data_IF_562431896835
#
_entry.id   IF_562431896835
#
_cell.length_a   1.000
_cell.length_b   1.000
_cell.length_c   1.000
_cell.angle_alpha   90.00
_cell.angle_beta   90.00
_cell.angle_gamma   90.00
#
_symmetry.space_group_name_H-M   'P 1'
#
loop_
_entity.id
_entity.type
_entity.pdbx_description
1 polymer ?
#
# COMPACT_ATOMS: atom_id res chain seq x y z
N UNK A 1 17.52 -13.25 -37.73
CA UNK A 1 16.16 -13.67 -37.29
C UNK A 1 15.51 -12.44 -36.38
N UNK A 2 14.54 -12.22 -36.19
CA UNK A 2 14.38 -10.91 -36.26
C UNK A 2 13.82 -10.08 -34.91
N UNK A 3 14.71 -8.83 -35.57
CA UNK A 3 14.29 -7.69 -34.37
C UNK A 3 13.28 -7.21 -33.60
N UNK A 4 13.27 -7.48 -32.17
CA UNK A 4 12.37 -6.43 -31.67
C UNK A 4 12.21 -5.26 -31.27
N UNK A 5 11.43 -4.39 -32.42
CA UNK A 5 11.05 -3.28 -33.03
C UNK A 5 10.57 -2.57 -31.72
N UNK A 6 11.13 -1.74 -30.44
CA UNK A 6 11.07 -1.23 -29.84
C UNK A 6 9.41 0.00 -30.47
N UNK A 7 8.17 -0.55 -29.69
CA UNK A 7 6.69 0.35 -30.28
C UNK A 7 7.20 1.71 -29.61
N UNK A 8 6.64 2.78 -30.22
CA UNK A 8 7.22 4.11 -29.72
C UNK A 8 5.86 4.37 -28.69
N UNK A 9 6.42 4.84 -27.17
CA UNK A 9 6.07 5.56 -26.55
C UNK A 9 4.69 6.66 -26.63
N UNK A 10 3.76 6.42 -27.04
CA UNK A 10 2.25 6.99 -27.21
C UNK A 10 1.00 6.07 -27.08
N UNK A 11 0.51 6.49 -25.82
CA UNK A 11 -1.00 6.23 -25.78
C UNK A 11 -1.20 4.31 -26.01
N UNK A 12 -0.49 3.49 -25.52
CA UNK A 12 -1.35 2.32 -25.21
C UNK A 12 -1.80 1.68 -23.63
N UNK A 13 -3.42 2.06 -23.60
CA UNK A 13 -3.86 1.92 -22.90
C UNK A 13 -3.98 0.25 -23.09
N UNK A 14 -3.63 -1.36 -22.72
CA UNK A 14 -4.03 -2.54 -22.56
C UNK A 14 -5.00 -2.93 -22.22
N UNK A 15 -5.71 -3.49 -23.76
CA UNK A 15 -6.63 -3.98 -23.88
C UNK A 15 -6.74 -5.02 -22.46
N UNK A 16 -7.45 -5.03 -21.19
CA UNK A 16 -8.12 -6.18 -20.48
C UNK A 16 -9.22 -5.61 -19.96
N UNK A 17 -9.77 -6.74 -19.61
CA UNK A 17 -11.56 -7.52 -19.21
C UNK A 17 -11.79 -6.05 -17.60
N UNK A 18 -13.12 -6.84 -17.00
CA UNK A 18 -13.52 -5.55 -16.36
C UNK A 18 -12.85 -5.17 -15.19
N UNK A 19 -11.97 -7.03 -14.58
CA UNK A 19 -11.04 -5.83 -13.74
C UNK A 19 -9.75 -5.92 -14.09
N UNK A 20 -9.31 -4.98 -14.68
CA UNK A 20 -8.19 -4.07 -15.24
C UNK A 20 -8.82 -3.04 -15.30
N UNK A 21 -10.11 -2.47 -15.75
CA UNK A 21 -10.82 -1.56 -15.96
C UNK A 21 -10.91 -0.80 -14.48
N UNK A 22 -11.54 -1.18 -13.74
CA UNK A 22 -11.88 -0.97 -12.46
C UNK A 22 -11.12 -0.55 -12.00
N UNK A 23 -10.21 -1.14 -11.54
CA UNK A 23 -8.06 -1.11 -11.01
C UNK A 23 -7.88 0.27 -11.59
N UNK A 24 -7.77 0.56 -12.92
CA UNK A 24 -7.20 1.60 -13.40
C UNK A 24 -8.33 2.75 -13.44
N UNK A 25 -9.47 2.67 -12.95
CA UNK A 25 -10.09 4.12 -12.64
C UNK A 25 -10.12 4.45 -11.27
N UNK A 26 -10.27 3.55 -10.17
CA UNK A 26 -10.05 4.14 -9.21
C UNK A 26 -8.72 4.73 -8.61
N UNK A 27 -7.62 4.38 -9.44
CA UNK A 27 -6.50 4.74 -9.20
C UNK A 27 -6.09 6.28 -10.35
N UNK A 28 -6.95 6.18 -11.43
CA UNK A 28 -6.58 7.45 -11.85
C UNK A 28 -7.48 8.62 -11.59
N UNK A 29 -8.84 8.20 -10.46
CA UNK A 29 -9.35 8.86 -9.76
C UNK A 29 -8.15 9.69 -8.73
N UNK A 30 -7.58 8.55 -7.97
CA UNK A 30 -6.65 9.22 -7.31
C UNK A 30 -5.33 9.75 -7.63
N UNK A 31 -4.82 9.31 -8.67
CA UNK A 31 -3.75 10.01 -9.48
C UNK A 31 -4.16 11.88 -9.88
N UNK A 32 -5.18 11.37 -10.27
CA UNK A 32 -5.83 13.01 -10.89
C UNK A 32 -6.08 14.37 -9.69
N UNK A 33 -5.48 14.08 -8.51
CA UNK A 33 -5.50 14.40 -7.07
C UNK A 33 -4.25 15.20 -6.42
N UNK A 34 -3.05 14.26 -6.94
CA UNK A 34 -1.59 14.74 -6.79
C UNK A 34 -0.94 15.31 -7.81
N UNK A 35 -1.08 16.67 -7.80
CA UNK A 35 -0.59 17.70 -8.61
C UNK A 35 0.15 18.51 -7.71
N UNK A 36 1.59 18.95 -8.99
CA UNK A 36 2.30 20.28 -7.76
C UNK A 36 1.23 21.47 -8.04
N UNK A 37 1.72 22.25 -7.29
CA UNK A 37 1.30 23.06 -6.69
C UNK A 37 2.24 24.48 -6.00
N UNK A 38 1.99 26.17 -6.34
CA UNK A 38 2.52 26.56 -5.85
C UNK A 38 1.55 28.09 -5.17
N UNK A 39 2.30 28.88 -4.64
CA UNK A 39 1.46 30.03 -4.31
C UNK A 39 2.49 31.18 -4.11
N UNK A 40 1.80 32.46 -4.58
CA UNK A 40 2.99 33.35 -3.68
C UNK A 40 2.72 34.48 -2.45
N UNK A 41 3.30 34.60 -1.34
CA UNK A 41 3.26 34.98 -0.55
C UNK A 41 3.53 36.86 -0.38
N UNK A 42 2.99 37.49 0.95
CA UNK A 42 2.95 38.84 0.62
C UNK A 42 3.81 39.68 0.52
N UNK A 43 5.28 38.56 0.76
CA UNK A 43 6.23 39.28 0.13
C UNK A 43 6.62 39.03 -1.39
N UNK A 44 5.85 38.17 -1.94
CA UNK A 44 6.03 37.80 -3.51
C UNK A 44 6.72 36.95 -3.75
N UNK A 45 7.08 36.13 -2.65
CA UNK A 45 7.88 34.99 -2.39
C UNK A 45 6.95 33.86 -3.20
N UNK A 46 7.47 32.75 -4.56
CA UNK A 46 6.92 31.76 -4.92
C UNK A 46 7.19 30.59 -3.33
N UNK A 47 6.14 30.42 -3.40
CA UNK A 47 6.38 28.91 -2.53
C UNK A 47 5.65 27.63 -2.91
N UNK A 48 5.70 26.65 -2.91
CA UNK A 48 5.15 25.62 -3.46
C UNK A 48 6.18 23.84 -3.47
N UNK A 49 5.44 23.20 -3.67
CA UNK A 49 5.60 21.63 -3.99
C UNK A 49 5.57 21.14 -4.97
N UNK A 50 6.68 20.73 -5.53
CA UNK A 50 6.42 19.57 -7.38
C UNK A 50 6.47 18.32 -6.93
N UNK A 51 5.85 17.64 -7.14
CA UNK A 51 5.24 16.06 -7.46
C UNK A 51 6.10 15.74 -8.44
N UNK A 52 6.43 14.72 -8.23
CA UNK A 52 7.45 13.62 -9.47
C UNK A 52 7.31 12.28 -9.08
N UNK A 53 7.16 11.49 -9.83
CA UNK A 53 6.99 10.09 -10.11
C UNK A 53 8.57 9.84 -9.82
N UNK A 54 8.61 8.88 -9.13
CA UNK A 54 10.10 7.70 -8.77
C UNK A 54 10.50 7.02 -10.51
N UNK A 55 11.22 7.09 -10.77
CA UNK A 55 12.49 6.65 -11.70
C UNK A 55 12.32 5.04 -11.85
N UNK A 56 12.53 4.64 -11.03
CA UNK A 56 12.40 2.73 -11.14
C UNK A 56 11.81 2.61 -9.72
N UNK A 57 11.06 1.19 -9.85
CA UNK A 57 10.31 0.81 -8.50
C UNK A 57 10.39 -1.00 -8.55
N UNK A 58 10.77 -1.64 -8.09
CA UNK A 58 10.88 -2.99 -7.61
C UNK A 58 9.60 -3.73 -7.08
N UNK A 59 9.16 -4.56 -7.93
CA UNK A 59 7.59 -5.36 -7.35
C UNK A 59 8.26 -6.90 -6.82
N UNK A 60 7.78 -6.79 -5.98
CA UNK A 60 8.07 -8.72 -4.78
C UNK A 60 6.37 -8.84 -5.07
N UNK A 61 6.21 -9.94 -5.97
CA UNK A 61 5.00 -10.18 -6.06
C UNK A 61 5.43 -12.04 -5.59
N UNK A 62 4.73 -12.64 -4.37
CA UNK A 62 4.80 -13.47 -3.70
C UNK A 62 4.90 -14.64 -4.20
N UNK A 63 5.28 -15.93 -3.99
CA UNK A 63 4.99 -17.08 -4.80
C UNK A 63 5.28 -18.25 -3.93
N UNK A 64 5.11 -19.51 -4.33
CA UNK A 64 5.91 -20.59 -3.39
C UNK A 64 4.52 -21.37 -3.14
N UNK A 65 3.58 -21.11 -2.60
CA UNK A 65 2.41 -21.67 -1.69
C UNK A 65 1.16 -21.34 -2.93
N UNK A 66 0.92 -20.47 -3.95
CA UNK A 66 0.05 -19.92 -4.78
C UNK A 66 0.54 -19.20 -5.63
N UNK A 67 -0.34 -18.61 -6.84
CA UNK A 67 -0.02 -17.76 -7.87
C UNK A 67 -0.82 -16.66 -7.92
N UNK A 68 -0.29 -15.25 -7.63
CA UNK A 68 -0.94 -13.90 -7.37
C UNK A 68 -1.08 -13.04 -8.35
N UNK A 69 -1.77 -13.48 -9.21
CA UNK A 69 -1.70 -12.20 -10.50
C UNK A 69 -2.20 -11.18 -10.00
N UNK A 70 -3.34 -11.09 -8.91
CA UNK A 70 -3.62 -9.57 -7.98
C UNK A 70 -2.88 -8.91 -7.82
N UNK A 71 -1.41 -10.08 -7.30
CA UNK A 71 -0.54 -8.84 -6.57
C UNK A 71 0.09 -7.85 -7.94
N UNK A 72 0.50 -8.83 -8.73
CA UNK A 72 0.89 -8.02 -10.13
C UNK A 72 0.00 -6.42 -10.43
N UNK A 73 -1.29 -7.09 -10.52
CA UNK A 73 -2.35 -5.87 -11.06
C UNK A 73 -2.02 -4.18 -9.81
N UNK A 74 -2.48 -4.97 -8.62
CA UNK A 74 -2.20 -3.93 -7.75
C UNK A 74 -1.06 -3.24 -7.29
N UNK A 75 0.24 -3.35 -7.51
CA UNK A 75 0.92 -2.91 -7.20
C UNK A 75 1.43 -2.14 -8.71
N UNK A 76 1.49 -2.65 -9.83
CA UNK A 76 2.38 -2.63 -10.98
C UNK A 76 1.69 -1.43 -12.15
N UNK A 77 0.19 -1.69 -12.16
CA UNK A 77 -0.97 -0.57 -12.47
C UNK A 77 -0.74 0.79 -11.41
N UNK A 78 -0.92 1.00 -10.28
CA UNK A 78 -0.32 1.26 -9.46
C UNK A 78 0.50 2.68 -9.42
N UNK A 79 1.91 1.88 -9.69
CA UNK A 79 2.75 2.28 -10.18
C UNK A 79 2.90 3.34 -11.25
N UNK A 80 2.41 2.73 -12.38
CA UNK A 80 2.01 3.05 -13.73
C UNK A 80 1.03 4.57 -14.14
N UNK A 81 0.36 4.20 -13.29
CA UNK A 81 -0.73 5.45 -12.52
C UNK A 81 0.07 6.72 -12.05
N UNK A 82 0.52 6.81 -11.05
CA UNK A 82 1.87 7.63 -10.55
C UNK A 82 2.67 7.94 -11.72
N UNK A 83 3.04 7.78 -12.71
CA UNK A 83 4.23 8.00 -14.01
C UNK A 83 5.29 7.57 -14.07
N UNK A 84 5.51 6.16 -13.07
CA UNK A 84 7.12 5.31 -12.72
C UNK A 84 7.24 4.79 -13.83
N UNK A 85 8.22 5.30 -14.53
CA UNK A 85 8.96 4.38 -15.64
C UNK A 85 10.06 3.43 -16.11
N UNK A 86 10.18 2.88 -15.24
CA UNK A 86 10.54 1.49 -15.02
C UNK A 86 10.09 0.60 -14.04
N UNK A 87 9.52 -0.19 -13.76
CA UNK A 87 8.73 -1.44 -12.80
C UNK A 87 9.42 -2.33 -13.52
N UNK A 88 9.99 -2.86 -12.38
CA UNK A 88 10.73 -4.07 -12.33
C UNK A 88 10.24 -5.40 -11.24
N UNK A 89 9.83 -6.41 -11.70
CA UNK A 89 9.16 -7.48 -11.13
C UNK A 89 10.14 -8.51 -10.56
N UNK A 90 9.80 -9.27 -9.79
CA UNK A 90 10.66 -10.30 -9.21
C UNK A 90 9.74 -11.17 -8.56
N UNK A 91 9.96 -12.45 -8.91
CA UNK A 91 8.80 -13.73 -8.10
C UNK A 91 9.85 -14.97 -8.20
N UNK A 92 9.27 -15.40 -6.67
CA UNK A 92 10.50 -16.92 -6.52
C UNK A 92 9.72 -17.86 -7.52
N UNK A 93 10.29 -19.45 -7.48
CA UNK A 93 10.01 -20.45 -8.32
C UNK A 93 8.88 -20.86 -7.35
N UNK A 94 7.65 -21.83 -7.68
CA UNK A 94 6.99 -22.61 -7.02
C UNK A 94 7.49 -23.42 -5.97
N UNK A 95 6.60 -23.89 -5.76
CA UNK A 95 7.32 -25.29 -4.67
C UNK A 95 7.10 -26.42 -5.42
N UNK A 96 7.99 -27.25 -5.96
CA UNK A 96 7.89 -28.11 -6.79
C UNK A 96 9.16 -27.58 -7.71
N UNK A 97 9.55 -26.82 -8.52
CA UNK A 97 10.28 -26.58 -9.59
C UNK A 97 9.62 -25.92 -10.70
N UNK A 98 8.40 -25.85 -10.78
CA UNK A 98 7.56 -24.87 -11.37
C UNK A 98 7.82 -23.12 -11.36
N UNK A 99 8.41 -22.40 -12.54
CA UNK A 99 8.18 -21.14 -12.01
C UNK A 99 7.11 -20.13 -12.67
N UNK A 100 7.16 -19.27 -11.89
CA UNK A 100 6.16 -18.13 -12.15
C UNK A 100 6.08 -17.81 -13.77
N UNK A 101 7.29 -18.02 -14.04
CA UNK A 101 7.21 -17.61 -15.59
C UNK A 101 7.55 -18.80 -16.99
N UNK A 102 6.97 -19.86 -15.97
CA UNK A 102 6.20 -20.94 -16.84
C UNK A 102 4.79 -20.63 -16.67
N UNK A 103 4.26 -19.64 -15.68
CA UNK A 103 2.77 -19.81 -15.66
C UNK A 103 2.18 -18.90 -16.36
N UNK A 104 1.53 -18.73 -17.33
CA UNK A 104 0.89 -17.57 -18.54
C UNK A 104 0.18 -16.73 -17.94
N UNK A 105 -0.18 -17.03 -16.96
CA UNK A 105 -1.41 -15.81 -15.97
C UNK A 105 -0.30 -15.33 -15.32
N UNK A 106 0.83 -15.03 -15.03
CA UNK A 106 1.45 -14.11 -14.24
C UNK A 106 2.28 -13.31 -15.28
N UNK A 107 2.58 -14.17 -16.60
CA UNK A 107 3.19 -13.63 -17.82
C UNK A 107 2.02 -12.32 -18.33
N UNK A 108 1.44 -13.03 -18.61
CA UNK A 108 0.10 -12.17 -19.03
C UNK A 108 -0.30 -10.77 -17.85
N UNK A 109 -0.47 -10.80 -16.29
CA UNK A 109 -0.60 -10.00 -15.78
C UNK A 109 0.45 -9.31 -15.35
N UNK A 110 1.56 -9.49 -15.74
CA UNK A 110 2.77 -8.75 -15.83
C UNK A 110 2.78 -7.83 -17.31
N UNK A 111 2.63 -8.29 -18.39
CA UNK A 111 2.06 -7.63 -19.78
C UNK A 111 1.45 -6.70 -19.40
N UNK A 112 0.15 -6.74 -18.94
CA UNK A 112 -0.98 -6.20 -18.74
C UNK A 112 -0.94 -4.76 -17.76
N UNK A 113 -0.16 -5.54 -17.00
CA UNK A 113 -0.02 -4.31 -15.77
C UNK A 113 0.88 -3.21 -16.62
N UNK A 114 2.07 -3.89 -17.48
CA UNK A 114 3.27 -2.90 -17.86
C UNK A 114 4.49 -3.15 -17.26
N UNK A 115 4.84 -4.66 -16.78
CA UNK A 115 5.81 -4.75 -16.09
C UNK A 115 7.20 -4.52 -16.78
N UNK A 116 8.66 -3.80 -16.89
CA UNK A 116 9.62 -4.02 -17.74
C UNK A 116 10.19 -4.98 -17.59
N UNK A 117 10.55 -5.48 -16.57
CA UNK A 117 11.40 -6.80 -16.53
C UNK A 117 11.08 -7.48 -15.63
N UNK A 118 11.05 -8.69 -15.70
CA UNK A 118 10.37 -9.98 -14.52
C UNK A 118 11.72 -10.82 -14.94
N UNK A 119 12.36 -11.05 -13.15
CA UNK A 119 13.14 -12.01 -12.71
C UNK A 119 12.62 -13.03 -11.96
N UNK A 120 13.41 -14.23 -12.18
CA UNK A 120 13.38 -15.72 -11.54
C UNK A 120 14.42 -15.46 -10.01
N UNK A 121 13.65 -14.82 -9.05
CA UNK A 121 14.41 -14.45 -8.14
C UNK A 121 13.03 -14.22 -6.60
N UNK A 122 13.75 -14.82 -5.69
CA UNK A 122 12.53 -14.41 -4.33
C UNK A 122 13.15 -14.44 -3.11
N UNK A 123 12.54 -14.00 -2.00
CA UNK A 123 13.17 -14.29 -0.96
C UNK A 123 14.24 -12.63 -0.83
N UNK A 124 14.51 -13.41 0.83
CA UNK A 124 15.57 -11.71 0.60
C UNK A 124 16.39 -11.14 -0.26
N UNK A 125 16.97 -12.18 -0.64
CA UNK A 125 18.22 -11.82 -2.08
C UNK A 125 17.81 -10.96 -2.91
N UNK A 126 16.38 -11.04 -3.58
CA UNK A 126 15.48 -10.55 -4.26
C UNK A 126 15.22 -9.40 -3.69
N UNK A 127 15.11 -8.83 -2.63
CA UNK A 127 15.15 -7.57 -1.98
C UNK A 127 16.30 -7.13 -2.22
N UNK A 128 17.46 -7.68 -1.33
CA UNK A 128 18.97 -7.21 -1.86
C UNK A 128 19.62 -6.63 -2.99
N UNK A 129 18.98 -7.49 -4.28
CA UNK A 129 19.57 -7.55 -5.51
C UNK A 129 18.47 -6.04 -6.06
N UNK A 130 17.58 -5.77 -5.71
CA UNK A 130 16.35 -4.88 -6.16
C UNK A 130 17.32 -2.94 -5.46
N UNK A 131 17.54 -3.58 -4.33
CA UNK A 131 18.26 -2.37 -3.34
C UNK A 131 19.31 -1.89 -3.63
N UNK A 132 20.51 -2.83 -4.05
CA UNK A 132 21.89 -2.24 -4.61
C UNK A 132 21.98 -2.36 -5.85
N UNK A 133 21.22 -3.55 -6.40
CA UNK A 133 21.81 -3.96 -8.22
C UNK A 133 22.67 -5.10 -8.13
N UNK A 134 22.67 -5.60 -9.17
CA UNK A 134 23.66 -6.54 -9.84
C UNK A 134 24.18 -6.01 -11.10
N UNK A 135 24.68 -7.27 -11.67
CA UNK A 135 25.23 -7.15 -13.29
C UNK A 135 23.91 -7.15 -14.02
N UNK A 136 22.80 -7.97 -13.43
CA UNK A 136 21.54 -8.24 -14.60
C UNK A 136 20.09 -7.73 -13.58
N UNK A 137 20.46 -7.18 -12.54
CA UNK A 137 19.11 -6.22 -11.90
C UNK A 137 19.70 -5.18 -11.77
N UNK A 138 18.78 -4.07 -12.52
CA UNK A 138 18.80 -2.54 -11.58
C UNK A 138 18.41 -2.32 -10.48
N UNK A 139 19.56 -1.36 -9.78
CA UNK A 139 18.97 -1.30 -8.46
C UNK A 139 17.89 -0.07 -8.94
N UNK A 140 16.64 -0.06 -7.71
CA UNK A 140 15.80 0.70 -8.14
C UNK A 140 15.31 1.53 -6.73
N UNK A 141 14.63 2.76 -6.69
CA UNK A 141 14.51 3.80 -5.70
C UNK A 141 13.11 3.34 -4.32
N UNK A 142 12.58 2.30 -5.14
CA UNK A 142 11.25 1.54 -4.18
C UNK A 142 11.37 0.38 -4.13
N UNK A 143 10.83 -0.45 -3.06
CA UNK A 143 10.56 -2.03 -3.40
C UNK A 143 9.06 -1.59 -2.66
N UNK A 144 8.21 -2.71 -3.27
CA UNK A 144 6.79 -2.20 -2.93
C UNK A 144 6.73 -3.98 -2.72
N UNK A 145 5.15 -4.58 -2.30
CA UNK A 145 4.46 -5.77 -2.66
C UNK A 145 5.02 -6.88 -1.17
N UNK A 146 3.86 -7.31 -0.66
CA UNK A 146 4.13 -8.45 0.26
C UNK A 146 5.16 -9.34 0.20
N UNK A 147 5.53 -10.03 1.31
CA UNK A 147 6.09 -11.33 1.30
C UNK A 147 5.92 -12.08 2.87
N UNK A 148 6.55 -13.14 2.96
CA UNK A 148 6.82 -13.65 4.51
C UNK A 148 7.70 -12.82 4.89
N UNK A 149 8.13 -13.56 6.28
CA UNK A 149 9.09 -12.88 7.22
C UNK A 149 10.14 -12.74 6.44
N UNK A 150 10.68 -13.33 6.09
CA UNK A 150 12.43 -12.78 5.37
C UNK A 150 12.74 -11.99 4.14
N UNK A 151 10.96 -11.87 3.14
CA UNK A 151 10.86 -11.04 2.63
C UNK A 151 10.75 -8.93 3.11
N UNK A 152 10.06 -9.72 4.34
CA UNK A 152 9.48 -8.11 5.32
C UNK A 152 10.71 -8.15 6.11
N UNK A 153 11.93 -8.69 6.85
CA UNK A 153 12.76 -8.86 7.31
C UNK A 153 14.09 -7.78 6.48
N UNK A 154 14.29 -8.45 5.46
CA UNK A 154 15.41 -8.05 3.95
C UNK A 154 14.30 -6.41 3.63
N UNK A 155 13.44 -6.20 3.69
CA UNK A 155 12.97 -4.89 3.17
C UNK A 155 13.17 -4.10 4.41
N UNK A 156 13.23 -4.08 5.81
CA UNK A 156 13.68 -3.83 6.82
C UNK A 156 14.64 -3.35 7.04
N UNK A 157 15.72 -4.11 6.67
CA UNK A 157 17.01 -4.03 6.78
C UNK A 157 18.39 -3.04 5.35
N UNK A 158 17.17 -3.18 4.67
CA UNK A 158 17.51 -2.08 3.36
C UNK A 158 16.78 -0.78 3.23
N UNK A 159 15.85 -0.66 4.49
CA UNK A 159 15.44 0.60 4.11
C UNK A 159 16.21 1.46 4.48
N UNK A 160 16.45 3.18 4.03
CA UNK A 160 17.24 4.28 3.93
C UNK A 160 18.26 3.82 2.58
N UNK A 161 18.72 2.79 1.90
CA UNK A 161 19.37 2.49 0.75
C UNK A 161 18.38 2.39 -0.23
N UNK A 162 17.30 1.64 0.12
CA UNK A 162 15.75 1.96 -0.96
C UNK A 162 15.15 2.34 0.01
N UNK A 163 13.83 3.22 -1.11
CA UNK A 163 12.43 3.23 -0.11
C UNK A 163 11.87 1.61 -0.02
N UNK A 164 10.63 2.07 1.18
CA UNK A 164 9.80 0.52 1.16
C UNK A 164 8.37 1.12 1.43
N UNK A 165 7.32 0.29 0.59
CA UNK A 165 6.09 0.31 1.16
C UNK A 165 5.57 0.27 2.64
N UNK A 166 5.89 -1.02 2.84
CA UNK A 166 5.58 -1.18 4.49
C UNK A 166 6.42 -2.79 4.72
N UNK A 167 6.47 -3.16 6.23
CA UNK A 167 6.72 -4.42 6.73
C UNK A 167 5.65 -4.89 6.74
N UNK A 168 4.97 -5.99 5.53
CA UNK A 168 3.94 -6.63 5.76
C UNK A 168 4.02 -7.58 7.07
N UNK A 169 3.47 -7.48 7.76
CA UNK A 169 3.52 -8.56 9.03
C UNK A 169 2.27 -10.29 8.22
N UNK A 170 1.54 -10.90 9.22
CA UNK A 170 1.00 -12.17 8.89
C UNK A 170 -0.69 -11.16 8.14
N UNK A 171 -1.42 -11.46 7.26
CA UNK A 171 -2.57 -11.08 6.87
C UNK A 171 -3.80 -10.78 8.55
N UNK A 172 -4.64 -10.03 8.35
CA UNK A 172 -5.79 -10.09 9.06
C UNK A 172 -7.13 -9.44 9.24
N UNK A 173 -8.14 -9.96 8.96
CA UNK A 173 -9.63 -9.41 9.25
C UNK A 173 -10.32 -9.49 10.47
N UNK A 174 -10.62 -8.22 10.88
CA UNK A 174 -11.52 -8.18 11.86
C UNK A 174 -13.30 -7.66 11.27
N UNK A 175 -14.71 -8.84 11.67
CA UNK A 175 -15.87 -8.45 11.42
C UNK A 175 -16.29 -8.02 12.75
N UNK A 176 -17.03 -6.76 12.50
CA UNK A 176 -18.19 -6.29 13.27
C UNK A 176 -19.32 -6.64 13.18
N UNK A 177 -20.11 -7.43 13.96
CA UNK A 177 -21.38 -8.33 13.35
C UNK A 177 -22.65 -7.60 14.61
N UNK A 178 -23.47 -7.04 13.93
CA UNK A 178 -24.89 -6.94 14.76
C UNK A 178 -25.52 -8.24 14.31
N UNK A 179 -27.16 -8.34 15.29
CA UNK A 179 -27.77 -9.38 15.03
C UNK A 179 -28.58 -9.64 13.74
N UNK A 180 -28.43 -8.81 12.68
CA UNK A 180 -28.69 -8.93 11.26
C UNK A 180 -27.69 -9.51 10.62
N UNK A 181 -26.44 -9.73 10.95
CA UNK A 181 -25.48 -10.35 10.25
C UNK A 181 -25.75 -12.26 10.08
N UNK A 182 -25.55 -12.63 9.01
CA UNK A 182 -25.49 -13.90 8.40
C UNK A 182 -24.92 -14.76 8.92
N UNK A 183 -24.70 -15.79 9.94
CA UNK A 183 -23.68 -16.63 10.64
C UNK A 183 -22.78 -17.45 9.40
N UNK A 184 -23.40 -17.95 8.43
CA UNK A 184 -22.94 -18.52 7.32
C UNK A 184 -21.60 -17.54 6.38
N UNK A 185 -22.34 -16.24 6.36
CA UNK A 185 -21.54 -15.33 5.45
C UNK A 185 -20.35 -15.18 6.41
N UNK A 186 -20.11 -14.59 7.57
CA UNK A 186 -19.22 -14.40 8.46
C UNK A 186 -18.76 -15.44 8.54
N UNK A 187 -19.14 -16.57 9.23
CA UNK A 187 -18.18 -17.81 9.08
C UNK A 187 -17.05 -17.83 7.46
N UNK A 188 -17.70 -17.69 6.64
CA UNK A 188 -16.73 -18.08 5.18
C UNK A 188 -16.03 -16.61 5.11
N UNK A 189 -16.00 -15.06 5.20
CA UNK A 189 -15.26 -14.44 5.44
C UNK A 189 -14.28 -14.16 6.52
N UNK A 190 -14.65 -15.13 7.51
CA UNK A 190 -13.57 -15.66 8.25
C UNK A 190 -12.48 -16.62 8.04
N UNK A 191 -12.54 -17.76 6.98
CA UNK A 191 -11.98 -18.40 6.33
C UNK A 191 -11.51 -18.12 5.69
N UNK A 192 -11.89 -17.31 4.60
CA UNK A 192 -11.48 -16.82 3.47
C UNK A 192 -10.04 -16.31 4.17
N UNK A 193 -10.40 -15.53 4.79
CA UNK A 193 -8.87 -15.13 5.65
C UNK A 193 -7.85 -16.19 6.19
N UNK A 194 -8.11 -16.70 6.90
CA UNK A 194 -7.55 -17.71 7.75
C UNK A 194 -6.83 -19.08 6.60
N UNK A 195 -7.39 -19.09 5.40
CA UNK A 195 -6.29 -19.93 4.34
C UNK A 195 -5.62 -19.37 4.11
N UNK A 196 -5.28 -18.01 4.28
CA UNK A 196 -4.34 -17.74 3.78
C UNK A 196 -2.47 -18.08 3.79
N UNK A 197 -2.53 -17.99 5.25
CA UNK A 197 -1.15 -18.41 6.29
C UNK A 197 -1.73 -19.02 7.87
N UNK A 198 -0.95 -19.60 8.10
CA UNK A 198 -0.96 -20.18 9.42
C UNK A 198 -0.89 -19.24 10.45
N UNK A 199 -0.50 -18.07 10.21
CA UNK A 199 -0.48 -16.97 10.84
C UNK A 199 -1.49 -15.95 10.44
N UNK A 200 -1.97 -16.24 10.04
CA UNK A 200 -3.38 -14.91 9.76
C UNK A 200 -4.33 -14.98 10.63
N UNK A 201 -4.74 -13.81 10.99
CA UNK A 201 -5.69 -13.30 12.13
C UNK A 201 -7.30 -13.11 11.47
N UNK A 202 -8.34 -13.82 12.33
CA UNK A 202 -9.74 -13.74 11.59
C UNK A 202 -10.65 -13.59 12.70
N UNK A 203 -10.92 -12.32 13.12
CA UNK A 203 -11.95 -11.89 14.12
C UNK A 203 -13.20 -11.48 14.41
N UNK A 204 -14.04 -12.15 14.82
CA UNK A 204 -15.59 -11.93 14.88
C UNK A 204 -15.70 -10.99 16.20
N UNK A 205 -16.24 -9.66 15.99
CA UNK A 205 -16.80 -8.58 16.95
C UNK A 205 -18.20 -8.64 17.02
N UNK A 206 -19.03 -9.56 17.75
CA UNK A 206 -20.60 -9.50 17.98
C UNK A 206 -21.05 -8.80 19.55
N UNK A 207 -22.22 -8.34 19.16
CA UNK A 207 -23.47 -8.09 20.33
C UNK A 207 -24.24 -9.05 20.67
N UNK A 208 -24.27 -9.90 19.94
CA UNK A 208 -24.84 -11.04 19.62
C UNK A 208 -24.63 -12.11 20.35
N UNK A 209 -24.47 -12.75 21.39
CA UNK A 209 -24.72 -14.62 21.50
C UNK A 209 -25.04 -15.66 20.88
N UNK A 210 -26.05 -15.49 20.19
CA UNK A 210 -26.65 -16.32 20.21
C UNK A 210 -25.76 -16.17 18.01
N UNK A 211 -25.73 -15.08 17.15
CA UNK A 211 -24.96 -14.78 16.54
C UNK A 211 -23.81 -15.92 16.53
N UNK A 212 -22.66 -15.46 17.70
CA UNK A 212 -21.65 -15.89 17.98
C UNK A 212 -21.46 -17.57 17.94
N UNK A 213 -22.28 -18.08 18.70
CA UNK A 213 -22.84 -19.67 18.82
C UNK A 213 -22.98 -20.15 17.36
N UNK A 214 -24.02 -19.64 16.34
CA UNK A 214 -24.02 -20.10 14.78
C UNK A 214 -23.08 -20.01 14.69
N UNK A 215 -21.87 -18.69 14.52
CA UNK A 215 -20.79 -18.68 13.25
C UNK A 215 -20.14 -19.51 13.99
N UNK A 216 -19.81 -20.17 15.33
CA UNK A 216 -19.18 -21.27 15.98
C UNK A 216 -19.23 -22.70 14.58
N UNK A 217 -20.81 -22.88 14.84
CA UNK A 217 -21.18 -24.21 14.20
C UNK A 217 -20.61 -24.04 12.36
N UNK A 218 -21.48 -23.11 11.88
CA UNK A 218 -20.74 -22.65 10.47
C UNK A 218 -19.30 -22.74 10.17
N UNK A 219 -18.75 -21.98 10.96
CA UNK A 219 -16.90 -22.61 10.95
C UNK A 219 -16.45 -23.99 10.80
N UNK A 220 -17.09 -24.67 11.49
CA UNK A 220 -16.70 -26.11 12.00
C UNK A 220 -17.11 -27.05 10.36
N UNK A 221 -18.24 -26.88 10.09
CA UNK A 221 -19.17 -26.97 8.70
C UNK A 221 -17.96 -26.52 7.59
N UNK A 222 -17.61 -25.80 7.36
CA UNK A 222 -17.79 -24.96 6.22
C UNK A 222 -15.98 -25.20 5.96
N UNK A 223 -15.23 -25.36 7.65
CA UNK A 223 -13.91 -25.49 7.68
C UNK A 223 -13.11 -27.04 6.74
N UNK A 224 -14.24 -27.89 7.09
CA UNK A 224 -14.36 -29.48 6.50
C UNK A 224 -14.25 -29.40 5.58
N UNK A 225 -14.65 -29.13 4.64
CA UNK A 225 -14.33 -29.21 2.83
C UNK A 225 -13.68 -28.16 2.40
N UNK A 226 -13.05 -27.38 2.98
CA UNK A 226 -12.29 -26.47 2.46
C UNK A 226 -10.34 -27.60 1.88
N UNK A 227 -10.26 -27.35 1.20
CA UNK A 227 -8.70 -28.16 0.59
C UNK A 227 -7.57 -27.57 1.43
N UNK A 228 -7.44 -26.29 1.78
CA UNK A 228 -7.01 -25.83 2.44
C UNK A 228 -7.09 -25.73 4.01
N UNK A 229 -7.52 -26.70 4.10
CA UNK A 229 -8.37 -27.18 5.65
C UNK A 229 -7.51 -26.72 6.81
N UNK A 230 -6.42 -27.18 6.64
CA UNK A 230 -4.89 -27.58 7.42
C UNK A 230 -4.41 -26.41 8.01
N UNK A 231 -4.44 -25.14 7.17
CA UNK A 231 -3.71 -23.52 7.17
C UNK A 231 -4.67 -23.27 7.87
N UNK A 232 -6.18 -23.31 7.11
CA UNK A 232 -7.07 -22.57 7.86
C UNK A 232 -7.45 -22.74 9.71
N UNK A 233 -7.39 -23.98 10.06
CA UNK A 233 -7.80 -24.74 11.41
C UNK A 233 -6.47 -23.83 11.86
N UNK A 234 -4.86 -23.79 11.57
CA UNK A 234 -4.27 -24.18 12.28
C UNK A 234 -4.03 -22.11 12.82
N UNK A 235 -4.74 -21.46 11.47
CA UNK A 235 -4.76 -19.76 12.05
C UNK A 235 -5.44 -19.84 12.79
N UNK A 236 -7.43 -19.98 12.54
CA UNK A 236 -8.09 -19.43 13.42
C UNK A 236 -7.66 -20.50 14.74
N UNK A 237 -7.03 -21.58 15.35
CA UNK A 237 -6.51 -21.95 16.64
C UNK A 237 -5.87 -21.20 16.97
N UNK A 238 -4.44 -20.32 16.50
CA UNK A 238 -3.84 -19.66 17.23
C UNK A 238 -4.16 -18.35 17.19
N UNK A 239 -4.90 -17.87 16.47
CA UNK A 239 -5.36 -16.17 16.07
C UNK A 239 -7.01 -15.82 16.02
N UNK A 240 -7.59 -17.18 15.73
CA UNK A 240 -8.89 -16.69 15.14
C UNK A 240 -9.85 -16.98 17.06
N UNK A 241 -11.14 -15.32 16.87
CA UNK A 241 -11.79 -15.27 17.97
C UNK A 241 -12.78 -14.63 17.30
N UNK A 242 -14.04 -14.99 18.53
CA UNK A 242 -15.21 -14.84 18.38
C UNK A 242 -15.46 -13.86 19.92
N UNK A 243 -15.54 -12.72 19.87
CA UNK A 243 -15.80 -11.95 20.96
C UNK A 243 -16.88 -11.09 21.08
N UNK A 244 -17.72 -11.45 22.13
CA UNK A 244 -19.37 -11.14 22.60
C UNK A 244 -18.93 -9.38 23.30
N UNK A 245 -19.43 -8.43 22.44
CA UNK A 245 -19.54 -6.94 23.37
C UNK A 245 -20.43 -6.67 23.55
N UNK A 246 -20.61 -5.82 24.28
CA UNK A 246 -21.89 -4.73 25.29
C UNK A 246 -22.65 -3.82 23.61
N UNK A 247 -22.17 -3.67 23.27
CA UNK A 247 -22.86 -3.01 21.64
C UNK A 247 -21.72 -2.55 20.33
N UNK A 248 -21.97 -2.40 19.11
CA UNK A 248 -21.55 -2.50 18.18
C UNK A 248 -20.27 -1.20 18.26
N UNK A 249 -20.80 -0.03 19.29
CA UNK A 249 -19.86 0.81 19.48
C UNK A 249 -18.54 0.48 20.15
N UNK A 250 -18.75 -0.31 21.14
CA UNK A 250 -17.48 -1.15 21.39
C UNK A 250 -16.69 -2.29 20.89
N UNK A 251 -17.81 -2.66 20.03
CA UNK A 251 -16.68 -3.80 18.68
C UNK A 251 -15.91 -2.73 17.83
N UNK A 252 -16.64 -1.57 17.51
CA UNK A 252 -15.67 -0.42 16.71
C UNK A 252 -14.54 -0.17 17.64
N UNK A 253 -14.71 0.45 18.47
CA UNK A 253 -13.74 0.36 19.74
C UNK A 253 -12.45 -0.67 19.67
N UNK A 254 -12.72 -1.62 20.08
CA UNK A 254 -12.12 -2.79 19.62
C UNK A 254 -11.22 -3.23 18.23
N UNK A 255 -11.68 -3.01 17.49
CA UNK A 255 -11.71 -2.73 16.09
C UNK A 255 -10.26 -1.34 15.55
N UNK A 256 -10.86 -0.49 16.07
CA UNK A 256 -9.84 0.45 16.58
C UNK A 256 -8.46 0.74 17.34
N UNK A 257 -8.89 -0.54 18.35
CA UNK A 257 -7.65 -0.53 19.15
C UNK A 257 -6.58 -1.63 18.41
N UNK A 258 -7.52 -2.83 17.45
CA UNK A 258 -6.65 -3.69 16.30
C UNK A 258 -6.09 -2.96 15.42
N UNK A 259 -6.60 -2.10 15.20
CA UNK A 259 -6.13 -1.59 13.64
C UNK A 259 -5.94 -2.60 12.77
N UNK A 260 -6.86 -3.45 12.01
CA UNK A 260 -6.69 -4.07 10.92
C UNK A 260 -6.34 -4.15 9.82
N UNK A 261 -5.80 -5.02 9.17
CA UNK A 261 -6.08 -4.67 7.61
C UNK A 261 -7.16 -4.34 6.94
N UNK A 262 -8.17 -5.46 7.10
CA UNK A 262 -9.19 -5.51 6.61
C UNK A 262 -10.54 -5.68 7.76
N UNK A 263 -11.46 -4.65 7.54
CA UNK A 263 -12.22 -4.43 9.00
C UNK A 263 -13.74 -4.21 7.96
N UNK A 264 -14.43 -5.46 8.29
CA UNK A 264 -16.31 -5.61 7.90
C UNK A 264 -16.55 -5.28 8.59
N UNK A 265 -17.85 -4.49 7.85
CA UNK A 265 -19.20 -4.10 9.06
C UNK A 265 -20.21 -4.93 8.83
N UNK A 266 -20.55 -6.03 9.17
CA UNK A 266 -21.86 -6.88 9.16
C UNK A 266 -23.44 -6.39 9.73
N UNK A 267 -23.63 -5.25 9.33
CA UNK A 267 -24.06 -4.75 10.47
C UNK A 267 -25.34 -4.12 9.86
N UNK A 268 -26.81 -3.90 10.22
CA UNK A 268 -27.67 -3.30 9.56
C UNK A 268 -27.79 -2.30 9.01
N UNK A 269 -27.32 -1.28 9.21
CA UNK A 269 -26.67 -0.03 9.24
C UNK A 269 -25.58 0.10 9.05
N UNK A 270 -24.49 0.01 7.94
CA UNK A 270 -22.66 0.11 8.24
C UNK A 270 -22.31 1.57 8.18
N UNK A 271 -22.88 2.32 7.63
CA UNK A 271 -22.82 3.86 7.07
C UNK A 271 -22.25 4.67 8.32
N UNK A 272 -23.50 4.72 9.47
CA UNK A 272 -23.72 5.48 10.17
C UNK A 272 -22.04 4.57 11.45
N UNK A 273 -22.18 3.60 11.62
CA UNK A 273 -21.07 2.68 12.31
C UNK A 273 -19.64 3.14 11.53
N UNK A 274 -19.35 2.80 10.37
CA UNK A 274 -17.94 3.34 9.45
C UNK A 274 -17.46 5.01 10.28
N UNK A 275 -18.29 5.86 10.61
CA UNK A 275 -17.98 6.85 10.89
C UNK A 275 -16.92 6.73 12.30
N UNK A 276 -17.61 5.95 13.12
CA UNK A 276 -16.89 5.64 14.33
C UNK A 276 -15.65 4.90 14.12
N UNK A 277 -15.18 4.48 12.51
CA UNK A 277 -13.71 3.79 12.33
C UNK A 277 -12.88 5.05 12.02
N UNK A 278 -11.65 4.72 12.84
CA UNK A 278 -10.72 5.54 12.77
C UNK A 278 -9.25 4.35 12.24
N UNK A 279 -9.60 3.24 12.66
CA UNK A 279 -7.81 2.72 11.99
C UNK A 279 -8.30 1.33 11.27
N UNK A 280 -8.76 1.10 10.37
CA UNK A 280 -8.35 -0.03 9.24
C UNK A 280 -7.63 0.10 7.85
N UNK A 281 -7.17 -0.83 6.76
CA UNK A 281 -6.21 -0.58 5.65
C UNK A 281 -7.29 -0.88 5.28
N UNK A 282 -8.76 -1.17 4.79
CA UNK A 282 -9.79 -1.71 4.44
C UNK A 282 -11.41 -1.25 5.26
N UNK A 283 -11.86 -0.37 4.64
CA UNK A 283 -13.84 -1.18 5.43
C UNK A 283 -14.72 -1.35 4.16
N UNK A 284 -14.77 -2.52 4.72
CA UNK A 284 -16.30 -2.92 3.66
C UNK A 284 -17.36 -2.77 4.32
N UNK A 285 -17.78 -2.32 3.93
CA UNK A 285 -19.98 -1.99 4.14
C UNK A 285 -20.88 -2.74 3.62
N UNK A 286 -21.32 -3.64 4.83
CA UNK A 286 -22.58 -4.56 4.90
C UNK A 286 -22.02 -5.78 4.39
N UNK A 287 -23.12 -6.76 4.18
CA UNK A 287 -22.65 -8.38 4.20
C UNK A 287 -22.45 -8.88 2.91
N UNK A 288 -22.89 -7.96 1.41
CA UNK A 288 -22.70 -7.91 0.18
C UNK A 288 -21.09 -7.47 -0.58
N UNK A 289 -20.20 -6.99 0.48
CA UNK A 289 -18.94 -6.44 0.45
C UNK A 289 -18.43 -7.11 1.04
N UNK A 290 -17.97 -8.96 0.64
CA UNK A 290 -16.60 -9.68 1.90
C UNK A 290 -15.29 -8.98 0.95
N UNK A 291 -14.37 -9.07 1.80
CA UNK A 291 -12.93 -8.90 1.88
C UNK A 291 -12.48 -9.53 0.56
N UNK A 292 -12.59 -10.53 -0.03
CA UNK A 292 -12.31 -11.59 -1.34
C UNK A 292 -13.06 -10.21 -2.40
N UNK A 293 -13.74 -9.74 -2.45
CA UNK A 293 -14.30 -8.56 -3.34
C UNK A 293 -13.10 -7.42 -3.52
N UNK A 294 -12.70 -7.27 -2.20
CA UNK A 294 -11.53 -6.45 -2.41
C UNK A 294 -10.38 -6.26 -2.77
N UNK A 295 -10.03 -7.64 -2.76
CA UNK A 295 -8.68 -8.51 -2.98
C UNK A 295 -8.74 -8.55 -4.27
N UNK A 296 -9.60 -8.80 -5.04
CA UNK A 296 -9.53 -9.13 -6.59
C UNK A 296 -10.18 -7.74 -7.26
N UNK A 297 -11.39 -7.19 -7.09
CA UNK A 297 -12.04 -6.45 -7.99
C UNK A 297 -12.82 -5.19 -8.03
N UNK A 298 -12.80 -4.81 -6.42
CA UNK A 298 -13.91 -3.40 -5.94
C UNK A 298 -12.91 -2.75 -6.22
N UNK A 299 -11.50 -2.26 -6.78
CA UNK A 299 -10.56 -1.27 -7.33
C UNK A 299 -10.06 -0.75 -6.59
N UNK A 300 -10.13 -0.58 -5.00
CA UNK A 300 -8.92 -0.28 -4.12
C UNK A 300 -7.80 -1.18 -3.94
N UNK A 301 -7.09 -1.16 -3.62
CA UNK A 301 -5.50 -1.83 -3.57
C UNK A 301 -5.41 -2.81 -1.79
N UNK A 302 -5.46 -3.91 -2.50
CA UNK A 302 -4.94 -4.88 -1.24
C UNK A 302 -3.76 -5.20 -0.50
N UNK A 303 -2.61 -4.54 -1.17
CA UNK A 303 -1.64 -4.18 -0.55
C UNK A 303 -1.65 -3.04 0.73
N UNK A 304 -2.03 -3.74 1.54
CA UNK A 304 -2.61 -2.93 3.11
C UNK A 304 -1.67 -3.34 4.18
N UNK A 305 -1.80 -2.46 5.18
CA UNK A 305 -1.03 -2.17 6.59
C UNK A 305 -1.36 -3.53 7.49
N UNK A 306 -0.44 -3.98 8.13
CA UNK A 306 -0.65 -5.63 8.42
C UNK A 306 -0.41 -5.11 10.01
N UNK A 307 -0.64 -5.77 10.73
CA UNK A 307 -0.14 -5.71 12.58
C UNK A 307 -0.25 -4.58 13.42
N UNK A 308 -1.40 -4.13 12.97
CA UNK A 308 -1.78 -2.97 13.91
C UNK A 308 -1.34 -1.71 13.13
N UNK A 309 -0.26 -1.94 12.18
CA UNK A 309 0.35 -0.45 11.68
C UNK A 309 -1.02 0.08 10.46
N UNK A 310 -2.08 -0.19 10.44
CA UNK A 310 -2.95 0.83 9.83
C UNK A 310 -3.03 2.09 10.81
N UNK A 311 -2.30 2.00 11.90
CA UNK A 311 -2.59 3.70 13.20
C UNK A 311 -1.94 4.48 12.49
N UNK A 312 -1.00 3.69 11.13
CA UNK A 312 0.22 5.23 10.75
C UNK A 312 0.67 5.00 8.85
N UNK A 313 0.18 4.10 8.43
CA UNK A 313 0.35 3.59 7.17
C UNK A 313 -1.00 3.29 6.71
N UNK A 314 -0.74 3.08 5.41
CA UNK A 314 -2.14 3.33 4.48
C UNK A 314 -1.77 2.61 3.60
N UNK A 315 -3.21 2.51 2.59
CA UNK A 315 -3.41 1.23 1.11
C UNK A 315 -2.05 1.71 0.32
N UNK A 316 -1.12 1.09 -0.19
CA UNK A 316 -0.49 1.11 -0.98
C UNK A 316 -1.54 1.73 -2.41
N UNK A 317 -0.96 3.07 -2.75
CA UNK A 317 -1.31 4.28 -3.51
C UNK A 317 -0.34 4.92 -4.31
N UNK A 318 -0.88 5.47 -5.12
CA UNK A 318 -0.09 6.46 -6.16
C UNK A 318 0.93 7.22 -5.61
N UNK A 319 0.38 7.87 -4.49
CA UNK A 319 1.07 8.31 -3.39
C UNK A 319 2.22 7.87 -3.29
N UNK A 320 2.52 6.39 -3.02
CA UNK A 320 3.78 5.67 -2.68
C UNK A 320 4.54 5.93 -3.71
N UNK A 321 4.50 6.00 -5.03
CA UNK A 321 5.15 6.14 -6.45
C UNK A 321 5.91 7.71 -6.46
N UNK A 322 5.61 8.29 -5.62
CA UNK A 322 5.85 9.76 -6.44
C UNK A 322 7.15 11.07 -5.08
N UNK A 323 7.70 11.32 -5.26
CA UNK A 323 8.42 12.54 -4.43
C UNK A 323 7.57 13.53 -4.70
N UNK A 324 8.09 14.07 -3.35
CA UNK A 324 7.23 16.06 -3.18
C UNK A 324 8.62 16.57 -2.50
N UNK A 325 8.98 17.69 -3.52
CA UNK A 325 9.97 18.70 -3.54
C UNK A 325 9.41 20.08 -3.10
N UNK A 326 9.63 20.47 -2.06
CA UNK A 326 9.90 21.95 -1.73
C UNK A 326 10.41 22.81 -2.92
N UNK A 327 9.77 24.22 -3.14
CA UNK A 327 10.23 24.82 -3.76
C UNK A 327 9.76 26.23 -3.81
N UNK A 328 11.46 26.83 -3.39
CA UNK A 328 11.23 28.48 -3.33
C UNK A 328 11.99 29.10 -3.76
N UNK A 329 11.28 30.45 -3.85
CA UNK A 329 11.81 31.51 -4.73
C UNK A 329 11.37 32.58 -3.97
N UNK A 330 12.64 33.30 -3.77
CA UNK A 330 12.84 34.60 -3.24
C UNK A 330 12.98 35.85 -3.70
N UNK A 331 12.73 36.79 -3.78
CA UNK A 331 13.09 37.84 -4.95
C UNK A 331 13.64 39.04 -3.34
N UNK A 332 14.28 40.15 -3.94
CA UNK A 332 14.49 41.37 -3.45
C UNK A 332 13.51 41.45 -2.66
N UNK A 333 12.57 42.12 -2.37
CA UNK A 333 11.89 42.39 -1.43
C UNK A 333 11.46 41.20 -0.08
N UNK A 334 11.40 40.01 -0.63
CA UNK A 334 11.39 38.49 0.40
C UNK A 334 12.93 38.83 1.52
N UNK A 335 13.77 39.26 0.61
CA UNK A 335 14.81 38.92 1.28
C UNK A 335 15.24 40.18 2.34
N UNK A 336 14.80 41.70 1.84
CA UNK A 336 14.16 43.05 2.44
C UNK A 336 14.12 42.57 3.81
N UNK A 337 12.74 41.87 3.69
CA UNK A 337 11.78 41.83 4.60
C UNK A 337 11.84 40.91 5.73
N UNK A 338 12.24 39.91 5.08
CA UNK A 338 12.81 38.52 6.05
C UNK A 338 14.08 38.33 6.39
N UNK A 339 14.64 38.43 6.03
CA UNK A 339 16.59 38.76 6.24
C UNK A 339 16.93 39.06 7.17
N UNK A 340 16.91 40.05 7.61
CA UNK A 340 17.19 39.87 9.22
C UNK A 340 16.51 39.47 10.56
N UNK A 341 15.76 38.65 10.46
CA UNK A 341 15.12 38.08 11.23
C UNK A 341 15.88 36.35 10.59
N UNK A 342 16.06 36.43 9.77
CA UNK A 342 16.80 34.96 9.32
C UNK A 342 18.44 35.49 9.73
N UNK A 343 18.92 35.81 9.62
CA UNK A 343 20.48 36.69 10.13
C UNK A 343 20.22 36.46 11.63
N UNK A 344 19.52 37.10 12.28
CA UNK A 344 19.29 36.75 13.92
C UNK A 344 18.61 35.34 14.31
N UNK A 345 17.93 35.19 13.56
CA UNK A 345 18.07 33.20 14.52
C UNK A 345 19.06 32.48 14.02
N UNK A 346 19.89 32.69 12.83
CA UNK A 346 20.99 32.46 12.54
C UNK A 346 21.87 32.29 13.32
N UNK A 347 22.38 33.44 14.12
CA UNK A 347 23.42 33.93 14.98
C UNK A 347 22.67 33.28 16.68
N UNK A 348 21.52 33.30 16.63
CA UNK A 348 21.05 32.83 18.07
C UNK A 348 21.31 31.45 18.06
N UNK A 349 21.42 30.52 16.84
CA UNK A 349 21.87 29.10 16.74
C UNK A 349 22.96 28.87 16.38
N UNK A 350 23.78 29.99 16.31
CA UNK A 350 25.52 29.58 16.24
C UNK A 350 25.90 29.49 14.64
N UNK A 351 24.51 29.67 14.03
CA UNK A 351 24.99 29.24 12.40
C UNK A 351 25.18 30.66 11.93
N UNK A 352 26.65 30.67 11.71
CA UNK A 352 27.32 32.10 11.08
C UNK A 352 27.24 32.34 9.79
N UNK A 353 27.64 31.35 9.30
CA UNK A 353 27.54 31.33 7.85
C UNK A 353 26.09 31.06 6.28
N UNK A 354 25.20 30.63 7.79
CA UNK A 354 23.45 30.96 6.86
C UNK A 354 23.45 32.17 7.09
N UNK A 355 23.96 33.59 8.23
CA UNK A 355 23.59 34.66 8.63
C UNK A 355 24.14 35.55 7.18
N UNK A 356 25.87 35.47 7.16
CA UNK A 356 26.63 36.04 6.14
C UNK A 356 26.17 35.84 4.59
N UNK A 357 24.88 34.48 4.47
CA UNK A 357 24.70 34.46 3.17
C UNK A 357 23.58 35.35 2.46
N UNK A 358 22.42 35.55 3.82
CA UNK A 358 21.82 36.61 3.63
C UNK A 358 22.18 38.28 3.37
N UNK A 359 23.05 38.02 4.24
CA UNK A 359 23.81 40.02 4.89
C UNK A 359 24.53 39.66 3.07
N UNK A 360 25.55 38.90 2.38
CA UNK A 360 25.54 39.36 1.24
C UNK A 360 25.07 39.98 0.53
N UNK A 361 23.92 39.47 0.73
CA UNK A 361 22.77 39.66 -0.98
C UNK A 361 22.14 40.78 -0.23
N UNK A 362 21.91 40.99 0.75
CA UNK A 362 21.77 42.83 1.32
C UNK A 362 22.56 44.10 0.64
N UNK A 363 23.67 43.42 1.35
CA UNK A 363 24.42 44.56 0.77
C UNK A 363 25.11 44.49 -0.47
N UNK A 364 25.17 43.53 -1.19
CA UNK A 364 24.61 43.42 -2.73
C UNK A 364 23.92 44.68 -3.29
N UNK A 365 22.51 45.12 -2.54
CA UNK A 365 20.99 45.10 -3.25
C UNK A 365 21.54 46.61 -3.25
N UNK A 366 21.84 46.87 -1.81
CA UNK A 366 22.51 47.92 -1.43
C UNK A 366 23.53 48.98 -2.15
N UNK A 367 24.05 48.30 -2.90
CA UNK A 367 25.08 48.91 -3.63
C UNK A 367 25.14 49.30 -4.95
N UNK A 368 23.78 48.24 -5.65
CA UNK A 368 23.62 48.82 -7.22
C UNK A 368 22.48 50.03 -7.14
N UNK A 369 22.70 50.64 -6.32
CA UNK A 369 21.66 52.02 -6.79
C UNK A 369 22.21 53.06 -6.67
N UNK A 370 23.31 52.96 -7.02
CA UNK A 370 24.89 54.51 -6.99
C UNK A 370 24.85 54.67 -8.64
#
# INVERSE_FOLDING_TARGET
MPGWRRTSAASSRPCGGAATARSWSFRDATGARLRSWSFRDATGARLGQRIEPLARVGVYIPGGRAVYPSTVLMTVVTARVAGVREVIAVTPAQKGGDHPLDNPLILAACHVAGVDRLYRLGGAQAIAALAFGTETVPRVDKIVGPGNIYVATAKRLCYGHVAIDAIAGPSEVVIVADRSADPELVAADMLAQAEHDPLAAAVCLTTDRRLAARVVVALAAQLATLPRRAIAARALAAFGAIVVTRSVAEAVEIANRLAPEHLELAVRDPGPVAAGVRHAGAVFLGQDAPEALGDYLAGPNHVLPTGGTARFASPLGVYDFVKRTSVIGAGPRTLATLGPLVVRLARLEGLDAHGRAIERRLAAMRGGNR
#
